data_IF_977432323208
#
_entry.id   IF_977432323208
#
_cell.length_a   1.000
_cell.length_b   1.000
_cell.length_c   1.000
_cell.angle_alpha   90.00
_cell.angle_beta   90.00
_cell.angle_gamma   90.00
#
_symmetry.space_group_name_H-M   'P 1'
#
loop_
_entity.id
_entity.type
_entity.pdbx_description
1 polymer ?
#
# COMPACT_ATOMS: atom_id res chain seq x y z
N UNK A 1 35.10 34.00 59.32
CA UNK A 1 35.77 35.64 58.94
C UNK A 1 34.53 36.45 58.32
N UNK A 2 34.15 37.36 59.29
CA UNK A 2 34.99 38.55 60.19
C UNK A 2 34.25 38.30 61.37
N UNK A 3 34.34 38.20 62.46
CA UNK A 3 34.44 38.59 63.67
C UNK A 3 34.29 40.01 64.54
N UNK A 4 33.09 40.67 64.01
CA UNK A 4 33.58 41.82 64.80
C UNK A 4 32.93 41.95 65.94
N UNK A 5 33.30 41.99 67.28
CA UNK A 5 33.07 42.08 68.40
C UNK A 5 33.39 43.79 68.65
N UNK A 6 31.94 44.25 68.52
CA UNK A 6 31.74 45.51 69.44
C UNK A 6 31.42 45.25 70.60
N UNK A 7 33.02 45.56 71.41
CA UNK A 7 33.11 46.05 72.57
C UNK A 7 31.86 47.39 73.47
N UNK A 8 30.74 46.84 73.59
CA UNK A 8 30.15 48.33 74.25
C UNK A 8 31.08 48.48 75.74
N UNK A 9 32.02 49.19 75.31
CA UNK A 9 32.86 49.67 77.18
C UNK A 9 31.00 50.70 77.54
N UNK A 10 30.77 49.48 78.68
CA UNK A 10 29.89 50.22 79.58
C UNK A 10 30.49 50.86 80.38
N UNK A 11 30.12 52.34 80.51
CA UNK A 11 30.27 53.02 81.93
C UNK A 11 30.34 52.44 83.39
N UNK A 12 31.43 51.89 83.72
CA UNK A 12 31.09 51.02 85.31
C UNK A 12 30.42 52.24 85.86
N UNK A 13 29.43 51.88 86.52
CA UNK A 13 28.89 52.51 87.83
C UNK A 13 29.64 52.67 88.78
N UNK A 14 30.79 52.25 89.18
CA UNK A 14 31.78 52.51 90.18
C UNK A 14 32.68 53.54 90.15
N UNK A 15 32.82 54.15 89.02
CA UNK A 15 33.63 55.68 88.80
C UNK A 15 32.98 56.91 89.68
N UNK A 16 31.55 56.99 89.96
CA UNK A 16 30.76 58.19 89.98
C UNK A 16 30.70 57.52 92.06
N UNK A 17 31.55 56.79 92.25
CA UNK A 17 31.04 56.33 94.00
C UNK A 17 31.77 56.72 94.79
N UNK A 18 32.82 57.12 94.37
CA UNK A 18 34.12 57.45 95.11
C UNK A 18 34.35 58.99 95.56
N UNK A 19 32.83 59.61 95.48
CA UNK A 19 32.68 60.83 96.30
C UNK A 19 31.88 61.27 97.53
N UNK A 20 30.96 60.03 97.47
CA UNK A 20 29.98 59.64 98.59
C UNK A 20 30.29 58.94 99.85
N UNK A 21 31.80 58.75 100.37
CA UNK A 21 32.20 57.98 101.33
C UNK A 21 32.76 58.89 102.49
N UNK A 22 32.46 59.99 102.37
CA UNK A 22 32.56 60.71 103.72
C UNK A 22 32.10 61.38 104.64
N UNK A 23 30.55 61.01 104.95
CA UNK A 23 29.69 61.57 105.55
C UNK A 23 28.36 60.18 105.79
N UNK A 24 29.27 59.13 106.69
CA UNK A 24 28.23 58.43 107.55
C UNK A 24 28.75 58.23 108.79
N UNK A 25 28.49 58.90 109.10
CA UNK A 25 28.60 59.26 111.08
C UNK A 25 27.20 58.10 111.55
N UNK A 26 27.20 57.64 112.79
CA UNK A 26 26.91 56.44 113.31
C UNK A 26 24.85 56.79 113.93
N UNK A 27 24.07 55.95 113.40
CA UNK A 27 22.93 56.64 114.24
C UNK A 27 22.41 56.32 115.72
N UNK A 28 22.99 57.85 116.25
CA UNK A 28 22.65 58.05 117.41
C UNK A 28 22.71 59.53 118.42
N UNK A 29 21.79 60.71 117.42
CA UNK A 29 21.83 61.91 117.67
C UNK A 29 20.65 62.61 117.28
N UNK A 30 18.97 62.01 116.89
CA UNK A 30 18.18 62.80 116.43
C UNK A 30 17.86 64.03 117.61
N UNK A 31 18.17 64.83 117.90
CA UNK A 31 17.79 66.12 118.60
C UNK A 31 18.17 66.84 119.30
N UNK A 32 18.80 67.87 118.04
CA UNK A 32 18.66 69.02 117.98
C UNK A 32 19.20 70.01 116.93
N UNK A 33 18.13 71.01 116.22
CA UNK A 33 18.61 71.46 115.10
C UNK A 33 19.65 71.77 114.36
N UNK A 34 20.41 71.07 113.78
CA UNK A 34 21.58 72.13 112.74
C UNK A 34 21.03 73.05 112.03
N UNK A 35 21.25 74.57 112.55
CA UNK A 35 20.95 75.38 111.88
C UNK A 35 22.37 75.39 111.25
N UNK A 36 22.87 74.29 110.68
CA UNK A 36 24.23 74.22 109.75
C UNK A 36 24.09 74.77 108.47
N UNK A 37 23.94 75.30 107.83
CA UNK A 37 23.88 75.95 106.09
C UNK A 37 24.31 74.81 105.45
N UNK A 38 25.43 74.13 105.73
CA UNK A 38 26.12 73.39 104.75
C UNK A 38 25.54 72.08 104.86
N UNK A 39 24.83 71.70 106.09
CA UNK A 39 24.48 70.16 105.81
C UNK A 39 22.87 69.92 105.38
N UNK A 40 22.11 70.83 105.46
CA UNK A 40 21.20 70.99 104.87
C UNK A 40 21.11 70.99 103.30
N UNK A 41 22.09 72.29 102.43
CA UNK A 41 23.04 72.11 101.40
C UNK A 41 23.23 71.42 101.05
N UNK A 42 24.51 70.00 101.36
CA UNK A 42 24.92 69.04 100.98
C UNK A 42 23.17 67.72 100.89
N UNK A 43 22.89 67.97 101.57
CA UNK A 43 21.41 66.79 101.68
C UNK A 43 20.46 67.70 100.75
N UNK A 44 20.12 68.76 100.20
CA UNK A 44 19.63 69.62 99.29
C UNK A 44 20.36 69.00 97.87
N UNK A 45 21.60 69.12 97.52
CA UNK A 45 22.65 68.76 96.51
C UNK A 45 22.22 67.25 95.90
N UNK A 46 22.46 66.89 97.32
CA UNK A 46 22.13 65.00 97.04
C UNK A 46 21.43 64.73 96.70
N UNK A 47 19.91 65.50 96.63
CA UNK A 47 18.47 65.00 96.10
C UNK A 47 18.06 65.46 94.80
N UNK A 48 19.11 66.78 94.52
CA UNK A 48 18.87 67.28 93.18
C UNK A 48 19.71 66.31 92.46
N UNK A 49 21.00 66.06 92.67
CA UNK A 49 21.64 65.35 91.55
C UNK A 49 21.18 63.67 91.67
N UNK A 50 20.80 63.20 92.41
CA UNK A 50 20.03 62.19 92.96
C UNK A 50 18.47 62.14 91.37
N UNK A 51 18.10 63.67 91.85
CA UNK A 51 16.80 63.37 90.64
C UNK A 51 17.21 63.41 89.13
N UNK A 52 18.54 64.25 89.02
CA UNK A 52 18.69 64.35 87.50
C UNK A 52 19.31 63.43 87.12
N UNK A 53 20.21 62.16 87.76
CA UNK A 53 20.31 61.30 87.58
C UNK A 53 19.38 60.13 87.47
N UNK A 54 18.29 60.52 88.39
CA UNK A 54 16.82 59.67 87.31
C UNK A 54 16.13 60.26 86.29
N UNK A 55 16.04 61.15 86.16
CA UNK A 55 16.06 61.38 85.01
C UNK A 55 16.63 61.44 83.65
N UNK A 56 17.90 61.29 83.72
CA UNK A 56 18.84 61.07 83.31
C UNK A 56 18.45 59.17 82.30
N UNK A 57 18.61 58.87 83.35
CA UNK A 57 18.34 56.93 83.41
C UNK A 57 17.07 57.28 82.68
N UNK A 58 15.70 57.79 83.22
CA UNK A 58 14.08 57.78 82.64
C UNK A 58 14.62 58.04 81.12
N UNK A 59 15.08 59.41 80.66
CA UNK A 59 14.97 59.57 79.46
C UNK A 59 15.93 58.39 78.46
N UNK A 60 17.24 57.58 79.11
CA UNK A 60 18.12 56.85 78.06
C UNK A 60 17.28 55.28 77.70
N UNK A 61 16.54 55.58 79.05
CA UNK A 61 15.09 53.96 79.06
C UNK A 61 14.37 54.33 77.95
N UNK A 62 13.35 55.67 77.99
CA UNK A 62 12.55 55.67 77.39
C UNK A 62 13.18 55.89 75.55
N UNK A 63 14.24 55.99 75.08
CA UNK A 63 15.15 56.23 73.78
C UNK A 63 15.22 54.74 73.65
N UNK A 64 15.96 54.00 74.43
CA UNK A 64 15.89 52.60 74.39
C UNK A 64 15.03 52.18 74.26
N UNK A 65 13.80 52.35 74.56
CA UNK A 65 12.35 51.54 74.43
C UNK A 65 11.59 51.93 72.55
N UNK A 66 11.70 53.08 72.61
CA UNK A 66 11.84 53.93 71.57
C UNK A 66 12.07 52.69 70.37
N UNK A 67 13.64 53.33 70.43
CA UNK A 67 14.45 52.15 69.22
C UNK A 67 14.30 51.15 69.30
N UNK A 68 13.72 50.61 70.13
CA UNK A 68 13.36 48.72 70.45
C UNK A 68 11.96 48.48 69.53
N UNK A 69 10.69 49.87 69.77
CA UNK A 69 9.85 49.47 69.47
C UNK A 69 10.04 49.61 67.70
N UNK A 70 10.75 50.62 67.06
CA UNK A 70 11.12 51.33 65.68
C UNK A 70 11.27 50.12 65.07
N UNK A 71 12.80 49.27 65.79
CA UNK A 71 13.65 48.35 65.07
C UNK A 71 12.17 47.08 65.08
N UNK A 72 11.71 46.55 65.99
CA UNK A 72 10.14 46.09 65.90
C UNK A 72 9.73 46.14 64.61
N UNK A 73 9.13 47.22 64.19
CA UNK A 73 8.34 48.03 63.22
C UNK A 73 9.18 47.16 61.74
N UNK A 74 9.92 47.92 62.11
CA UNK A 74 10.73 47.70 60.53
C UNK A 74 10.99 46.32 60.26
N UNK A 75 11.50 45.40 61.28
CA UNK A 75 11.08 44.19 61.07
C UNK A 75 10.12 43.45 60.91
N UNK A 76 8.78 43.57 61.33
CA UNK A 76 7.71 43.23 61.44
C UNK A 76 7.04 43.72 59.81
N UNK A 77 7.56 44.99 58.90
CA UNK A 77 7.50 45.18 58.12
C UNK A 77 8.11 44.58 57.00
N UNK A 78 9.61 44.41 57.28
CA UNK A 78 10.29 43.40 56.52
C UNK A 78 9.76 42.13 56.78
N UNK A 79 9.32 41.63 57.65
CA UNK A 79 8.67 40.48 57.47
C UNK A 79 7.17 39.66 56.67
N UNK A 80 6.66 40.70 56.65
CA UNK A 80 5.38 40.77 56.23
C UNK A 80 5.50 41.29 54.53
N UNK A 81 6.93 42.79 54.29
CA UNK A 81 7.03 42.21 52.55
C UNK A 81 7.49 40.98 51.67
N UNK A 82 8.29 40.40 52.70
CA UNK A 82 9.09 38.93 52.72
C UNK A 82 7.98 37.89 52.29
N UNK A 83 6.98 38.15 53.32
CA UNK A 83 5.73 37.16 53.27
C UNK A 83 4.95 37.12 52.26
N UNK A 84 4.43 38.75 51.70
CA UNK A 84 3.73 38.92 50.41
C UNK A 84 4.92 38.65 48.97
N UNK A 85 6.00 38.43 48.71
CA UNK A 85 6.73 38.05 47.63
C UNK A 85 6.51 36.58 47.67
N UNK A 86 7.06 35.88 49.14
CA UNK A 86 7.11 34.39 48.92
C UNK A 86 5.43 34.09 48.66
N UNK A 87 4.30 34.81 48.77
CA UNK A 87 3.02 34.38 48.32
C UNK A 87 2.88 34.29 46.75
N UNK A 88 3.24 35.84 46.38
CA UNK A 88 3.46 36.21 44.91
C UNK A 88 3.99 35.02 44.39
N UNK A 89 5.59 34.57 44.49
CA UNK A 89 6.62 33.42 44.06
C UNK A 89 5.78 32.16 43.95
N UNK A 90 4.94 31.95 45.00
CA UNK A 90 4.03 30.28 45.50
C UNK A 90 3.02 30.70 44.11
N UNK A 91 2.17 31.22 43.86
CA UNK A 91 1.21 31.61 42.90
C UNK A 91 1.96 31.52 41.16
N UNK A 92 3.01 32.22 41.36
CA UNK A 92 4.14 32.18 39.83
C UNK A 92 4.13 30.85 39.32
N UNK A 93 4.96 30.06 40.69
CA UNK A 93 5.42 29.04 40.26
C UNK A 93 4.15 27.58 40.08
N UNK A 94 2.90 27.97 40.63
CA UNK A 94 1.89 27.13 40.66
C UNK A 94 0.94 27.21 39.52
N UNK A 95 0.91 28.63 38.94
CA UNK A 95 0.47 28.96 37.49
C UNK A 95 1.81 28.09 35.79
N UNK A 96 3.13 28.37 36.26
CA UNK A 96 3.71 27.82 35.44
C UNK A 96 3.96 26.32 35.47
N UNK A 97 4.25 25.75 36.60
CA UNK A 97 3.71 23.99 36.77
C UNK A 97 2.34 23.68 35.89
N UNK A 98 1.28 24.53 35.97
CA UNK A 98 0.20 24.10 35.31
C UNK A 98 -0.27 24.41 33.85
N UNK A 99 0.82 25.59 33.55
CA UNK A 99 1.05 25.91 32.21
C UNK A 99 1.86 24.58 31.66
N UNK A 100 3.17 24.16 31.99
CA UNK A 100 3.76 23.19 32.05
C UNK A 100 3.18 21.91 31.55
N UNK A 101 2.43 21.51 32.42
CA UNK A 101 1.50 20.19 32.17
C UNK A 101 0.64 20.25 30.63
N UNK A 102 0.04 21.34 30.93
CA UNK A 102 -1.35 21.13 29.93
C UNK A 102 -0.13 21.76 28.28
N UNK A 103 1.23 22.19 28.26
CA UNK A 103 1.93 22.34 27.40
C UNK A 103 2.44 21.04 27.23
N UNK A 104 2.99 19.91 28.41
CA UNK A 104 2.94 18.52 27.99
C UNK A 104 2.04 17.80 27.58
N UNK A 105 0.77 17.92 27.62
CA UNK A 105 -0.13 17.43 27.34
C UNK A 105 -0.70 17.72 25.82
N UNK A 106 -0.61 19.02 25.53
CA UNK A 106 -0.53 19.16 23.82
C UNK A 106 0.61 18.73 23.15
N UNK A 107 1.68 18.85 23.33
CA UNK A 107 2.88 18.20 22.74
C UNK A 107 2.20 16.48 22.41
N UNK A 108 1.93 15.85 23.77
CA UNK A 108 1.70 14.21 23.81
C UNK A 108 0.68 14.24 22.26
N UNK A 109 -0.10 15.17 22.29
CA UNK A 109 -1.72 15.10 21.53
C UNK A 109 -0.99 15.77 19.82
N UNK A 110 -0.08 16.23 19.82
CA UNK A 110 0.47 16.99 18.42
C UNK A 110 1.26 15.57 18.20
N UNK A 111 1.98 15.28 19.17
CA UNK A 111 3.26 13.42 18.62
C UNK A 111 2.03 12.51 17.71
N UNK A 112 1.04 12.30 18.70
CA UNK A 112 -0.10 11.32 18.21
C UNK A 112 -0.95 11.35 17.14
N UNK A 113 -0.87 12.94 17.03
CA UNK A 113 -1.63 13.05 15.40
C UNK A 113 -0.43 12.67 14.29
N UNK A 114 0.91 13.40 14.29
CA UNK A 114 2.10 13.04 13.85
C UNK A 114 2.46 11.97 13.16
N UNK A 115 2.35 11.07 14.39
CA UNK A 115 2.60 9.36 14.19
C UNK A 115 1.25 9.17 13.54
N UNK A 116 -0.10 8.95 13.36
CA UNK A 116 -1.17 9.05 12.91
C UNK A 116 -1.20 9.59 11.07
N UNK A 117 -0.69 10.42 11.12
CA UNK A 117 -0.19 11.20 9.92
C UNK A 117 0.52 10.42 9.08
N UNK A 118 1.65 10.15 9.87
CA UNK A 118 3.12 9.66 8.85
C UNK A 118 2.65 7.84 8.81
N UNK A 119 1.64 7.12 9.83
CA UNK A 119 1.11 5.98 9.71
C UNK A 119 -0.37 5.90 8.20
N UNK A 120 -0.75 7.24 8.22
CA UNK A 120 -1.69 7.08 6.83
C UNK A 120 -1.19 7.46 5.66
N UNK A 121 0.66 8.22 5.85
CA UNK A 121 1.50 8.27 4.76
C UNK A 121 1.85 7.42 3.79
N UNK A 122 1.93 6.26 4.88
CA UNK A 122 2.70 4.84 5.00
C UNK A 122 1.65 4.00 4.04
N UNK A 123 0.41 4.18 4.47
CA UNK A 123 -0.44 3.15 4.35
C UNK A 123 -0.69 3.42 2.59
N UNK A 124 -1.33 4.99 2.24
CA UNK A 124 -1.36 5.51 0.83
C UNK A 124 -0.30 5.35 0.02
N UNK A 125 0.96 5.58 0.64
CA UNK A 125 2.07 4.93 -0.56
C UNK A 125 1.90 3.54 -0.41
N UNK A 126 1.50 2.62 0.19
CA UNK A 126 1.39 1.11 -0.19
C UNK A 126 0.32 0.98 -1.01
N UNK A 127 -1.13 1.72 -0.99
CA UNK A 127 -1.76 1.30 -1.91
C UNK A 127 -1.29 2.19 -3.24
N UNK A 128 -0.66 3.28 -3.56
CA UNK A 128 -0.24 3.48 -4.75
C UNK A 128 1.06 3.17 -5.74
N UNK A 129 1.60 2.33 -4.53
CA UNK A 129 2.53 1.28 -5.54
C UNK A 129 1.51 -0.06 -6.00
N UNK A 130 0.69 -0.26 -5.35
CA UNK A 130 -0.40 -1.46 -5.62
C UNK A 130 -1.04 -1.29 -6.78
N UNK A 131 -2.00 0.32 -7.13
CA UNK A 131 -2.52 1.04 -7.93
C UNK A 131 -1.81 0.37 -9.59
N UNK A 132 -0.39 1.19 -8.80
CA UNK A 132 0.90 1.12 -10.09
C UNK A 132 0.92 -0.36 -10.56
N UNK A 133 0.77 -1.43 -10.05
CA UNK A 133 1.37 -2.85 -10.23
C UNK A 133 -0.04 -3.04 -10.71
N UNK A 134 -1.15 -3.32 -10.47
CA UNK A 134 -2.46 -3.38 -11.21
C UNK A 134 -2.10 -2.61 -12.47
N UNK A 135 -2.13 -1.39 -12.58
CA UNK A 135 -2.33 -0.60 -14.04
C UNK A 135 -1.35 -1.35 -15.05
N UNK A 136 -0.01 -1.39 -14.71
CA UNK A 136 1.01 -2.24 -15.33
C UNK A 136 0.61 -3.17 -15.74
N UNK A 137 -0.57 -4.28 -14.83
CA UNK A 137 -1.21 -5.73 -15.61
C UNK A 137 -2.33 -5.83 -16.31
N UNK A 138 -3.04 -4.23 -15.95
CA UNK A 138 -3.85 -4.00 -17.18
C UNK A 138 -3.48 -4.04 -18.63
N UNK A 139 -2.67 -2.93 -18.78
CA UNK A 139 -1.64 -2.51 -19.74
C UNK A 139 -1.39 -3.76 -20.37
N UNK A 140 -0.94 -4.96 -19.91
CA UNK A 140 -0.25 -6.09 -20.54
C UNK A 140 -1.47 -6.91 -20.99
N UNK A 141 -2.14 -7.06 -19.88
CA UNK A 141 -3.49 -7.74 -20.78
C UNK A 141 -4.20 -7.16 -21.95
N UNK A 142 -4.16 -6.01 -21.75
CA UNK A 142 -5.03 -4.79 -22.95
C UNK A 142 -4.22 -5.59 -24.25
N UNK A 143 -3.02 -4.97 -24.35
CA UNK A 143 -1.89 -5.91 -25.05
C UNK A 143 -2.53 -7.29 -25.95
N UNK A 144 -2.35 -8.06 -25.08
CA UNK A 144 -2.28 -9.57 -25.28
C UNK A 144 -3.94 -9.76 -25.33
N UNK A 145 -4.54 -9.29 -24.98
CA UNK A 145 -6.27 -9.14 -25.62
C UNK A 145 -6.40 -8.63 -27.28
N UNK A 146 -5.69 -7.33 -27.40
CA UNK A 146 -5.36 -6.79 -28.90
C UNK A 146 -4.78 -7.80 -30.19
N UNK A 147 -3.20 -8.41 -29.54
CA UNK A 147 -2.95 -9.64 -30.24
C UNK A 147 -4.08 -10.80 -30.51
N UNK A 148 -4.37 -11.24 -29.31
CA UNK A 148 -6.10 -12.24 -29.73
C UNK A 148 -6.77 -11.98 -30.51
N UNK A 149 -6.79 -10.42 -30.50
CA UNK A 149 -8.17 -10.14 -31.70
C UNK A 149 -7.69 -10.26 -33.02
N UNK A 150 -6.57 -9.91 -33.23
CA UNK A 150 -5.60 -9.95 -34.75
C UNK A 150 -4.98 -11.33 -34.92
N UNK A 151 -5.35 -12.08 -34.35
CA UNK A 151 -4.95 -13.56 -34.35
C UNK A 151 -6.10 -14.41 -34.95
N UNK A 152 -7.19 -14.28 -33.98
CA UNK A 152 -8.81 -14.05 -33.75
C UNK A 152 -9.17 -14.04 -35.49
N UNK A 153 -9.25 -12.33 -36.26
CA UNK A 153 -9.35 -12.46 -37.10
C UNK A 153 -8.56 -12.77 -38.56
N UNK A 154 -7.25 -13.07 -38.43
CA UNK A 154 -6.43 -13.84 -39.75
C UNK A 154 -6.79 -15.24 -39.44
N UNK A 155 -6.99 -16.24 -38.40
CA UNK A 155 -7.54 -17.03 -38.37
C UNK A 155 -9.07 -17.16 -38.81
N UNK A 156 -9.88 -16.07 -38.86
CA UNK A 156 -10.91 -16.36 -39.51
C UNK A 156 -10.84 -15.82 -41.24
N UNK A 157 -9.90 -15.13 -41.71
CA UNK A 157 -9.52 -15.07 -43.03
C UNK A 157 -9.31 -16.38 -43.43
N UNK A 158 -8.33 -16.80 -43.07
CA UNK A 158 -7.60 -17.76 -43.69
C UNK A 158 -8.79 -19.40 -43.51
N UNK A 159 -9.80 -19.61 -42.88
CA UNK A 159 -10.68 -20.11 -43.02
C UNK A 159 -12.15 -20.04 -44.01
N UNK A 160 -12.44 -18.52 -44.29
CA UNK A 160 -13.02 -18.45 -45.50
C UNK A 160 -12.69 -18.77 -46.93
N UNK A 161 -11.00 -18.17 -47.04
CA UNK A 161 -10.25 -18.54 -48.20
C UNK A 161 -10.42 -20.51 -48.25
N UNK A 162 -9.76 -20.96 -47.29
CA UNK A 162 -9.81 -22.60 -47.40
C UNK A 162 -11.47 -22.88 -47.78
N UNK A 163 -12.35 -22.32 -47.30
CA UNK A 163 -13.64 -22.88 -47.81
C UNK A 163 -13.69 -22.31 -49.14
N UNK A 164 -13.62 -21.23 -49.23
CA UNK A 164 -13.85 -21.04 -50.91
C UNK A 164 -12.87 -21.79 -51.70
N UNK A 165 -11.08 -21.87 -51.63
CA UNK A 165 -11.24 -22.98 -52.12
C UNK A 165 -11.51 -24.70 -52.36
N UNK A 166 -12.02 -24.79 -51.24
CA UNK A 166 -13.00 -26.46 -51.18
C UNK A 166 -14.42 -26.35 -51.89
N UNK A 167 -14.94 -25.00 -52.30
CA UNK A 167 -15.99 -25.01 -52.59
C UNK A 167 -16.10 -24.83 -54.10
N UNK A 168 -14.79 -24.05 -54.84
CA UNK A 168 -14.19 -24.34 -55.89
C UNK A 168 -14.16 -25.72 -56.77
N UNK A 169 -13.21 -26.35 -55.60
CA UNK A 169 -12.29 -27.59 -55.71
C UNK A 169 -13.67 -28.93 -55.77
N UNK A 170 -14.43 -28.65 -55.19
CA UNK A 170 -15.64 -29.53 -55.14
C UNK A 170 -16.90 -28.97 -56.44
N UNK A 171 -16.77 -28.26 -57.15
CA UNK A 171 -17.35 -28.03 -58.19
C UNK A 171 -16.82 -28.47 -59.41
N UNK A 172 -15.34 -28.15 -59.71
CA UNK A 172 -14.71 -29.40 -60.80
C UNK A 172 -14.34 -30.11 -60.40
N UNK A 173 -14.67 -31.21 -59.82
CA UNK A 173 -14.89 -32.50 -59.32
C UNK A 173 -16.34 -32.82 -59.91
N UNK A 174 -17.45 -32.32 -59.45
CA UNK A 174 -18.56 -32.53 -59.88
C UNK A 174 -18.55 -32.42 -61.53
N UNK A 175 -18.28 -31.25 -61.84
CA UNK A 175 -17.93 -31.27 -63.48
C UNK A 175 -17.54 -32.13 -64.25
N UNK A 176 -15.96 -32.90 -63.59
CA UNK A 176 -15.13 -33.94 -64.27
C UNK A 176 -16.34 -35.34 -64.02
N UNK A 177 -16.80 -35.52 -62.85
CA UNK A 177 -17.60 -36.44 -62.68
C UNK A 177 -18.97 -36.61 -64.06
N UNK A 178 -18.96 -35.33 -64.17
CA UNK A 178 -20.18 -35.43 -65.10
C UNK A 178 -20.14 -35.22 -66.84
N UNK A 179 -18.59 -34.92 -66.99
CA UNK A 179 -17.76 -35.50 -68.12
C UNK A 179 -17.66 -36.71 -68.19
N UNK A 180 -16.88 -37.18 -67.38
CA UNK A 180 -16.80 -38.89 -67.20
C UNK A 180 -17.76 -39.69 -67.41
N UNK A 181 -19.11 -39.07 -67.11
CA UNK A 181 -20.52 -40.04 -66.77
C UNK A 181 -20.71 -39.75 -68.32
N UNK A 182 -20.53 -38.74 -69.31
CA UNK A 182 -21.05 -38.68 -70.50
C UNK A 182 -19.96 -39.39 -71.44
N UNK A 183 -18.55 -39.07 -70.99
CA UNK A 183 -18.01 -40.24 -71.94
C UNK A 183 -18.43 -41.71 -72.03
N UNK A 184 -18.97 -42.83 -71.02
CA UNK A 184 -19.29 -43.50 -70.36
C UNK A 184 -20.44 -43.98 -71.29
N UNK A 185 -21.31 -42.99 -71.84
CA UNK A 185 -22.84 -43.02 -72.49
C UNK A 185 -22.30 -43.87 -74.18
N UNK A 186 -21.10 -44.36 -74.25
CA UNK A 186 -20.77 -44.76 -75.33
C UNK A 186 -20.32 -46.71 -75.36
N UNK A 187 -20.74 -47.09 -74.22
CA UNK A 187 -19.74 -48.17 -74.45
C UNK A 187 -20.52 -48.91 -73.41
N UNK A 188 -22.58 -49.45 -73.63
CA UNK A 188 -23.09 -49.85 -72.60
C UNK A 188 -22.51 -51.81 -72.97
N UNK A 189 -22.13 -52.30 -71.84
CA UNK A 189 -21.92 -54.12 -72.12
C UNK A 189 -23.29 -54.53 -71.51
N UNK A 190 -23.61 -54.86 -72.67
CA UNK A 190 -25.63 -55.69 -72.72
C UNK A 190 -25.28 -56.56 -71.78
N UNK A 191 -26.19 -56.37 -70.68
CA UNK A 191 -26.25 -57.76 -69.85
C UNK A 191 -26.90 -58.41 -70.38
N UNK A 192 -26.31 -59.87 -70.13
CA UNK A 192 -26.47 -61.21 -70.77
C UNK A 192 -28.43 -61.32 -70.39
N UNK A 193 -28.93 -60.98 -69.93
CA UNK A 193 -30.85 -61.28 -69.68
C UNK A 193 -31.43 -60.28 -71.05
N UNK A 194 -30.77 -59.62 -71.77
CA UNK A 194 -31.58 -58.95 -72.86
C UNK A 194 -31.38 -59.25 -74.06
N UNK A 195 -30.55 -59.86 -74.05
CA UNK A 195 -30.45 -60.55 -75.64
C UNK A 195 -30.66 -61.66 -75.93
N UNK A 196 -31.75 -61.76 -76.24
CA UNK A 196 -32.82 -62.76 -76.71
C UNK A 196 -32.33 -63.95 -77.94
N UNK A 197 -31.57 -63.18 -78.84
CA UNK A 197 -31.36 -63.70 -80.30
C UNK A 197 -29.53 -63.33 -80.01
N UNK A 198 -28.84 -64.09 -81.00
CA UNK A 198 -27.42 -63.84 -81.23
C UNK A 198 -27.12 -62.33 -82.66
N UNK A 199 -26.77 -61.52 -82.05
CA UNK A 199 -26.55 -60.56 -82.26
C UNK A 199 -26.17 -60.17 -84.12
N UNK A 200 -25.77 -61.40 -84.98
CA UNK A 200 -24.92 -61.72 -86.01
C UNK A 200 -26.58 -62.70 -86.67
N UNK A 201 -26.20 -63.86 -86.36
CA UNK A 201 -27.35 -64.89 -87.10
C UNK A 201 -28.83 -64.24 -86.78
N UNK A 202 -29.39 -64.02 -85.36
CA UNK A 202 -30.67 -63.74 -84.86
C UNK A 202 -31.49 -64.51 -84.58
N UNK A 203 -30.55 -65.81 -84.40
CA UNK A 203 -31.18 -67.10 -83.75
C UNK A 203 -31.17 -67.03 -82.18
N UNK A 204 -32.77 -67.49 -81.48
CA UNK A 204 -32.90 -67.40 -80.41
C UNK A 204 -31.78 -68.17 -79.70
N UNK A 205 -31.81 -67.91 -78.39
CA UNK A 205 -30.61 -68.54 -77.68
C UNK A 205 -31.32 -69.83 -77.17
N UNK A 206 -31.30 -70.73 -76.95
CA UNK A 206 -31.72 -71.63 -76.11
C UNK A 206 -30.50 -72.66 -74.62
N UNK A 207 -31.35 -73.60 -73.99
CA UNK A 207 -30.03 -74.52 -72.94
C UNK A 207 -28.82 -75.48 -74.33
N UNK A 208 -29.57 -75.60 -75.72
CA UNK A 208 -28.13 -76.04 -76.50
C UNK A 208 -26.95 -75.01 -77.22
N UNK A 209 -27.82 -73.91 -77.30
CA UNK A 209 -27.12 -72.62 -77.66
C UNK A 209 -27.24 -71.15 -76.66
N UNK A 210 -25.69 -71.38 -75.94
CA UNK A 210 -25.13 -70.94 -75.25
C UNK A 210 -24.84 -69.20 -75.63
N UNK A 211 -24.84 -68.17 -74.91
CA UNK A 211 -24.31 -66.79 -75.06
C UNK A 211 -23.12 -66.64 -74.79
N UNK A 212 -22.06 -65.76 -75.42
CA UNK A 212 -20.76 -65.73 -75.46
C UNK A 212 -20.79 -63.97 -75.97
N UNK A 213 -20.06 -63.35 -75.37
CA UNK A 213 -19.98 -61.81 -75.50
C UNK A 213 -18.27 -61.88 -76.52
N UNK A 214 -18.62 -61.17 -77.52
CA UNK A 214 -17.23 -60.22 -78.14
C UNK A 214 -16.89 -59.34 -77.40
N UNK A 215 -15.12 -59.88 -77.11
CA UNK A 215 -14.32 -58.89 -75.90
C UNK A 215 -13.57 -57.69 -76.69
N UNK A 216 -13.91 -57.89 -78.01
CA UNK A 216 -14.15 -56.36 -78.87
C UNK A 216 -15.32 -55.37 -79.11
N UNK A 217 -16.33 -55.61 -79.31
CA UNK A 217 -17.33 -54.68 -79.63
C UNK A 217 -18.46 -55.32 -78.61
N UNK A 218 -18.23 -56.35 -77.28
CA UNK A 218 -19.13 -56.32 -76.03
C UNK A 218 -20.27 -57.35 -76.60
N UNK A 219 -21.09 -56.90 -77.73
CA UNK A 219 -21.86 -57.62 -77.71
C UNK A 219 -22.20 -59.05 -77.85
N UNK A 220 -23.18 -59.84 -77.63
CA UNK A 220 -23.54 -60.97 -77.21
C UNK A 220 -23.93 -62.52 -78.26
N UNK A 221 -23.21 -63.10 -78.60
CA UNK A 221 -23.38 -64.21 -79.95
C UNK A 221 -23.33 -65.42 -79.35
N UNK A 222 -23.60 -66.35 -80.34
CA UNK A 222 -23.44 -67.89 -80.15
C UNK A 222 -22.29 -67.98 -80.43
N UNK A 223 -21.81 -69.33 -79.99
CA UNK A 223 -20.62 -69.99 -80.33
C UNK A 223 -20.23 -69.69 -81.70
N UNK A 224 -21.32 -70.35 -83.03
CA UNK A 224 -20.73 -69.98 -84.24
C UNK A 224 -20.63 -69.11 -84.95
N UNK A 225 -20.91 -67.91 -84.02
CA UNK A 225 -20.65 -66.55 -84.48
C UNK A 225 -19.52 -65.47 -83.95
N UNK A 226 -19.10 -66.68 -82.96
CA UNK A 226 -17.64 -66.02 -81.77
C UNK A 226 -17.00 -67.19 -81.62
N UNK A 227 -16.89 -68.01 -82.45
CA UNK A 227 -15.95 -69.02 -82.50
C UNK A 227 -14.58 -68.43 -82.49
N UNK A 228 -13.75 -67.35 -83.68
CA UNK A 228 -12.70 -66.89 -83.78
C UNK A 228 -12.03 -66.67 -82.30
N UNK A 229 -10.71 -66.67 -81.83
CA UNK A 229 -9.81 -65.52 -80.92
C UNK A 229 -8.59 -64.63 -82.11
N UNK A 230 -8.38 -63.76 -80.91
CA UNK A 230 -7.29 -62.74 -81.55
C UNK A 230 -7.21 -61.76 -80.13
N UNK A 231 -5.70 -61.87 -79.89
CA UNK A 231 -5.11 -61.18 -79.08
C UNK A 231 -5.90 -59.67 -79.38
N UNK A 232 -6.09 -58.74 -78.42
CA UNK A 232 -6.76 -57.15 -78.36
C UNK A 232 -5.50 -56.70 -77.69
N UNK A 233 -5.66 -55.37 -78.17
CA UNK A 233 -4.82 -54.15 -77.23
C UNK A 233 -4.77 -53.72 -75.72
N UNK A 234 -6.08 -54.45 -75.28
CA UNK A 234 -6.16 -54.46 -73.99
C UNK A 234 -5.95 -56.12 -72.89
N UNK A 235 -5.62 -57.13 -73.71
CA UNK A 235 -5.13 -58.40 -73.08
C UNK A 235 -4.05 -58.87 -74.50
N UNK A 236 -2.82 -59.14 -73.72
CA UNK A 236 -1.88 -59.74 -74.84
C UNK A 236 -2.33 -61.51 -74.91
N UNK A 237 -3.53 -62.04 -74.20
CA UNK A 237 -3.42 -63.93 -74.81
C UNK A 237 -5.25 -63.20 -75.44
N UNK A 238 -4.72 -64.02 -76.64
CA UNK A 238 -5.98 -64.24 -77.81
C UNK A 238 -7.45 -64.39 -76.90
N UNK A 239 -8.84 -63.69 -77.11
CA UNK A 239 -9.53 -63.44 -76.86
C UNK A 239 -10.84 -63.29 -77.57
N UNK A 240 -11.89 -64.03 -76.83
CA UNK A 240 -12.70 -64.64 -77.89
C UNK A 240 -13.69 -63.02 -78.63
N UNK A 241 -13.38 -63.28 -80.11
CA UNK A 241 -14.50 -62.14 -80.84
C UNK A 241 -15.38 -62.56 -82.37
N UNK A 242 -16.63 -61.78 -82.15
CA UNK A 242 -17.53 -62.14 -83.32
C UNK A 242 -17.00 -62.38 -84.51
N UNK A 243 -17.53 -63.12 -85.51
CA UNK A 243 -16.52 -63.30 -86.89
C UNK A 243 -16.98 -61.24 -87.31
N UNK A 244 -17.48 -60.88 -87.43
CA UNK A 244 -17.35 -59.27 -87.97
C UNK A 244 -16.11 -58.98 -87.34
N UNK A 245 -15.92 -58.82 -86.01
CA UNK A 245 -14.89 -58.56 -85.57
C UNK A 245 -13.33 -59.18 -85.45
N UNK A 246 -13.73 -60.29 -86.03
CA UNK A 246 -12.62 -61.49 -86.80
C UNK A 246 -12.15 -60.59 -87.95
N UNK A 247 -12.85 -60.52 -88.42
CA UNK A 247 -12.76 -59.72 -90.48
C UNK A 247 -12.50 -58.36 -90.03
N UNK A 248 -12.91 -57.71 -89.62
CA UNK A 248 -12.39 -56.35 -89.48
C UNK A 248 -11.14 -56.19 -89.16
N UNK A 249 -10.74 -56.81 -87.41
CA UNK A 249 -9.38 -56.87 -86.77
C UNK A 249 -8.30 -57.49 -88.37
N UNK A 250 -8.50 -58.56 -88.61
CA UNK A 250 -7.30 -59.09 -89.63
C UNK A 250 -7.37 -58.10 -90.71
N UNK A 251 -8.31 -57.54 -91.37
CA UNK A 251 -8.17 -56.64 -92.58
C UNK A 251 -7.28 -55.42 -91.86
N UNK A 252 -7.71 -55.07 -90.67
CA UNK A 252 -6.72 -53.76 -89.89
C UNK A 252 -5.28 -54.24 -90.13
N UNK A 253 -5.22 -55.53 -89.28
CA UNK A 253 -3.50 -55.89 -89.94
C UNK A 253 -2.97 -56.04 -90.97
N UNK A 254 -3.70 -56.35 -91.97
CA UNK A 254 -2.98 -56.51 -93.54
C UNK A 254 -3.28 -54.80 -93.99
N UNK A 255 -3.86 -53.94 -93.70
CA UNK A 255 -3.48 -52.51 -94.11
C UNK A 255 -2.74 -51.74 -93.27
N UNK A 256 -1.92 -52.49 -92.22
CA UNK A 256 -1.53 -52.04 -90.87
C UNK A 256 0.43 -52.35 -91.97
N UNK A 257 0.53 -52.88 -92.98
CA UNK A 257 2.08 -53.42 -93.44
C UNK A 257 2.26 -52.93 -94.54
N UNK A 258 2.19 -51.30 -94.98
CA UNK A 258 2.76 -50.45 -96.00
C UNK A 258 3.06 -49.29 -95.16
#
# INVERSE_FOLDING_TARGET
MLSDRIVLVQPRASDLLLICAACVAPPDLLQSGCDDPVCACNQSLLTSLSSCLLQEAERDRSSAEEGSRRFKLDFANKADSLQRQIGNREKQLQQLETDLKIEREWRQTLQNDLDRERDMVSQLSTEALQINGLKKEFHRLQDENIQLKIICEDQEKALEELGSKLSESKLKIEDIKEANKALQGGQVWLKDKDATHCKLCEKEFSISRRKHHCRNCGEIFCNSCSDNELPLPASPKPVRVCDTCHALLLQRCASSTT
#
